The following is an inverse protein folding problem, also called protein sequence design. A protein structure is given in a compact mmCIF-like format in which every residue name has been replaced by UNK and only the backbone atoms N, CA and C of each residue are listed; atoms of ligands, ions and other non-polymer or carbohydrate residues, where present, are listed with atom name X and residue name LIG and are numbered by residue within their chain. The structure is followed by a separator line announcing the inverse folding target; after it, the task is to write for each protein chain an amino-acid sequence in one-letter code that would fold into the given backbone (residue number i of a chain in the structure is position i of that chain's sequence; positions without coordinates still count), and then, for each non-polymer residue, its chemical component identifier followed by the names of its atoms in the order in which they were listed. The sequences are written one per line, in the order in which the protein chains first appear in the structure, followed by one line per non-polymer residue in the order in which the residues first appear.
data_IF_069267165042
#
_entry.id   IF_069267165042
#
_cell.length_a   1.000
_cell.length_b   1.000
_cell.length_c   1.000
_cell.angle_alpha   90.00
_cell.angle_beta   90.00
_cell.angle_gamma   90.00
#
_symmetry.space_group_name_H-M   'P 1'
#
loop_
_entity.id
_entity.type
_entity.pdbx_description
1 polymer ?
#
# COMPACT_ATOMS: atom_id res chain seq x y z
N UNK A 1 3.54 24.08 -6.13
CA UNK A 1 3.23 23.44 -6.19
C UNK A 1 2.13 23.31 -7.33
N UNK A 2 2.06 23.50 -8.50
CA UNK A 2 1.05 23.51 -9.58
C UNK A 2 0.51 21.73 -9.96
N UNK A 3 -0.63 21.52 -9.63
CA UNK A 3 -1.23 20.39 -10.13
C UNK A 3 -1.73 19.66 -11.13
N UNK A 4 -1.76 18.97 -11.93
CA UNK A 4 -2.01 18.68 -12.92
C UNK A 4 -2.75 17.43 -12.91
N UNK A 5 -3.85 16.79 -13.02
CA UNK A 5 -4.78 15.74 -12.89
C UNK A 5 -4.58 15.03 -14.13
N UNK A 6 -4.06 13.76 -13.67
CA UNK A 6 -3.42 12.71 -14.58
C UNK A 6 -4.48 11.71 -14.50
N UNK A 7 -4.95 10.96 -13.95
CA UNK A 7 -5.97 10.09 -13.97
C UNK A 7 -6.91 9.72 -12.30
N UNK A 8 -7.74 9.07 -12.07
CA UNK A 8 -8.23 8.34 -11.00
C UNK A 8 -8.43 6.93 -11.16
N UNK A 9 -8.68 6.26 -10.00
CA UNK A 9 -8.63 4.60 -9.86
C UNK A 9 -9.67 4.38 -8.88
N UNK A 10 -10.40 3.40 -9.40
CA UNK A 10 -11.42 2.91 -8.17
C UNK A 10 -10.94 1.47 -8.12
N UNK A 11 -10.78 0.77 -6.72
CA UNK A 11 -10.09 -0.01 -6.38
C UNK A 11 -10.64 -0.54 -4.79
N UNK A 12 -9.57 -1.56 -4.80
CA UNK A 12 -9.99 -2.19 -3.17
C UNK A 12 -8.67 -2.55 -2.69
N UNK A 13 -7.92 -1.96 -1.65
CA UNK A 13 -6.76 -1.67 -0.96
C UNK A 13 -6.96 -2.62 0.69
N UNK A 14 -5.93 -3.50 0.53
CA UNK A 14 -5.61 -4.48 1.89
C UNK A 14 -3.89 -3.72 1.73
N UNK A 15 -3.25 -2.94 2.96
CA UNK A 15 -2.33 -2.38 3.10
C UNK A 15 -1.62 -2.68 4.75
N UNK A 16 -0.69 -3.43 4.50
CA UNK A 16 0.11 -3.55 5.71
C UNK A 16 1.15 -2.96 5.87
N UNK A 17 1.31 -2.09 6.95
CA UNK A 17 2.19 -1.26 7.83
C UNK A 17 3.52 -2.26 8.32
N UNK A 18 4.89 -2.02 7.94
CA UNK A 18 5.79 -2.79 8.91
C UNK A 18 6.84 -2.49 9.68
N UNK A 19 7.11 -2.63 10.47
CA UNK A 19 8.44 -2.28 11.21
C UNK A 19 9.43 -3.59 10.60
N UNK A 20 10.58 -3.15 9.44
CA UNK A 20 11.40 -3.93 8.04
C UNK A 20 12.44 -3.49 8.65
N UNK A 21 13.75 -4.40 8.15
CA UNK A 21 14.81 -4.07 8.12
C UNK A 21 15.47 -2.67 7.97
N UNK A 22 15.60 -2.02 8.69
CA UNK A 22 15.87 -0.39 8.43
C UNK A 22 17.00 -0.49 7.48
N UNK A 23 18.43 -1.31 7.47
CA UNK A 23 19.46 -1.04 6.69
C UNK A 23 19.16 -1.89 5.63
N UNK A 24 18.24 -2.80 5.04
CA UNK A 24 17.66 -3.53 4.06
C UNK A 24 17.32 -2.16 3.31
N UNK A 25 16.01 -1.30 4.06
CA UNK A 25 15.18 -0.42 3.34
C UNK A 25 16.01 0.67 2.57
N UNK A 26 17.17 1.35 3.76
CA UNK A 26 17.75 2.41 3.35
C UNK A 26 18.85 2.30 2.51
N UNK A 27 18.93 1.08 2.31
CA UNK A 27 19.82 0.41 0.92
C UNK A 27 18.54 0.45 -0.37
N UNK A 28 17.34 0.67 -0.63
CA UNK A 28 16.45 1.05 -1.57
C UNK A 28 16.08 2.32 -1.72
N UNK A 29 16.61 3.13 -0.43
CA UNK A 29 16.54 4.31 -1.36
C UNK A 29 17.67 5.61 -2.19
N UNK A 30 17.09 6.34 -2.88
CA UNK A 30 18.02 6.82 -3.62
C UNK A 30 18.72 7.89 -2.99
N UNK A 31 20.45 7.86 -3.31
CA UNK A 31 21.30 9.17 -2.66
C UNK A 31 20.33 10.40 -2.10
N UNK A 32 20.54 10.74 -1.08
CA UNK A 32 19.72 11.98 -0.47
C UNK A 32 18.64 11.79 -0.34
N UNK A 33 18.29 10.64 0.36
CA UNK A 33 16.93 10.75 1.10
C UNK A 33 17.64 9.55 2.32
N UNK A 34 17.08 9.42 3.27
CA UNK A 34 17.02 8.98 4.47
C UNK A 34 15.53 8.37 5.10
N UNK A 35 15.70 7.36 5.39
CA UNK A 35 14.11 6.34 6.19
C UNK A 35 13.95 7.34 7.35
N UNK A 36 12.41 7.55 7.58
CA UNK A 36 11.53 8.82 8.34
C UNK A 36 10.46 7.82 8.86
N UNK A 37 10.58 6.67 9.70
CA UNK A 37 9.60 5.85 10.12
C UNK A 37 8.40 6.79 11.04
N UNK A 38 7.12 6.52 10.71
CA UNK A 38 6.31 7.21 10.66
C UNK A 38 6.36 7.29 12.70
N UNK A 39 5.58 8.82 13.05
CA UNK A 39 6.27 9.18 14.09
C UNK A 39 5.20 9.37 15.03
N UNK A 40 3.62 9.19 14.56
CA UNK A 40 2.42 9.41 15.35
C UNK A 40 1.40 8.94 15.49
N UNK A 41 0.31 9.49 14.97
CA UNK A 41 -0.81 9.05 14.98
C UNK A 41 -1.42 9.69 13.42
N UNK A 42 -1.73 8.46 12.80
CA UNK A 42 -0.87 9.10 10.72
C UNK A 42 -2.52 8.82 10.39
N UNK A 43 -3.02 8.07 11.23
CA UNK A 43 -4.77 7.27 11.09
C UNK A 43 -5.45 7.51 12.13
N UNK A 44 -6.56 8.43 11.76
CA UNK A 44 -7.35 8.67 12.79
C UNK A 44 -8.23 7.43 13.87
N UNK A 45 -7.65 7.56 14.79
CA UNK A 45 -7.64 6.52 15.77
C UNK A 45 -6.92 5.12 15.83
N UNK A 46 -5.28 5.46 15.33
CA UNK A 46 -4.83 4.42 15.06
C UNK A 46 -3.53 4.92 14.87
N UNK A 47 -2.16 4.29 15.30
CA UNK A 47 -1.12 4.88 15.07
C UNK A 47 -0.51 3.88 14.46
N UNK A 48 0.76 4.11 13.20
CA UNK A 48 1.60 3.95 12.40
C UNK A 48 2.97 3.68 13.20
N UNK A 49 3.01 4.47 14.70
CA UNK A 49 4.52 4.93 14.73
C UNK A 49 4.88 3.39 14.78
N UNK A 50 6.39 3.75 13.92
CA UNK A 50 7.72 3.14 14.11
C UNK A 50 7.36 1.98 12.42
N UNK A 51 6.45 2.17 11.78
CA UNK A 51 6.23 1.68 10.53
C UNK A 51 7.40 2.71 10.00
N UNK A 52 7.99 1.57 9.12
CA UNK A 52 9.00 2.40 8.14
C UNK A 52 8.86 1.85 6.41
N UNK A 53 7.76 1.04 6.44
CA UNK A 53 7.51 0.31 5.36
C UNK A 53 5.46 0.07 5.06
N UNK A 54 5.56 0.62 3.92
CA UNK A 54 3.81 0.26 3.68
C UNK A 54 3.62 -0.92 2.52
N UNK A 55 3.06 -1.56 2.72
CA UNK A 55 2.59 -2.85 1.44
C UNK A 55 1.61 -2.78 1.74
N UNK A 56 0.99 -1.58 0.05
CA UNK A 56 -0.44 -1.95 -0.12
C UNK A 56 -0.60 -2.69 -1.34
N UNK A 57 -1.48 -3.95 -0.78
CA UNK A 57 -1.91 -4.91 -1.85
C UNK A 57 -3.26 -4.53 -2.92
N UNK A 58 -3.14 -4.03 -3.84
CA UNK A 58 -4.30 -3.60 -4.50
C UNK A 58 -5.13 -4.77 -5.83
N UNK A 59 -6.41 -4.64 -5.94
CA UNK A 59 -7.19 -4.79 -7.05
C UNK A 59 -7.87 -4.02 -7.51
N UNK A 60 -7.39 -3.38 -8.50
CA UNK A 60 -8.10 -2.19 -9.84
C UNK A 60 -9.04 -2.29 -10.48
N UNK A 61 -9.77 -1.87 -10.39
CA UNK A 61 -11.60 -2.67 -11.37
C UNK A 61 -11.91 -1.28 -12.25
N UNK A 62 -11.73 -0.09 -11.98
CA UNK A 62 -11.45 0.72 -13.08
C UNK A 62 -10.32 2.36 -12.90
N UNK A 63 -9.78 2.61 -14.08
CA UNK A 63 -9.07 3.83 -14.22
C UNK A 63 -9.86 4.69 -15.27
N UNK A 64 -9.69 6.10 -14.65
CA UNK A 64 -10.68 7.15 -15.36
C UNK A 64 -9.46 7.79 -15.98
N UNK A 65 -9.30 8.43 -17.12
CA UNK A 65 -8.30 8.81 -17.81
C UNK A 65 -8.60 10.13 -17.54
N UNK A 66 -7.45 11.45 -18.11
CA UNK A 66 -7.56 12.47 -18.07
C UNK A 66 -9.04 13.15 -18.61
N UNK A 67 -9.26 12.62 -20.12
CA UNK A 67 -10.31 12.92 -20.83
C UNK A 67 -11.61 12.21 -20.48
N UNK A 68 -11.92 12.07 -19.01
CA UNK A 68 -12.99 11.22 -18.59
C UNK A 68 -13.30 9.94 -19.17
N UNK A 69 -12.50 9.04 -19.99
CA UNK A 69 -12.76 8.32 -20.42
C UNK A 69 -12.24 6.69 -19.54
N UNK A 70 -13.57 5.94 -18.95
CA UNK A 70 -13.72 4.89 -17.77
C UNK A 70 -13.18 3.96 -18.34
N UNK A 71 -11.54 3.19 -18.55
CA UNK A 71 -11.79 1.39 -18.92
C UNK A 71 -12.12 0.88 -17.55
N UNK A 72 -12.69 0.08 -18.03
CA UNK A 72 -13.70 -1.38 -16.92
C UNK A 72 -12.60 -2.78 -17.02
N UNK A 73 -11.42 -2.44 -17.78
CA UNK A 73 -10.99 -4.65 -17.95
C UNK A 73 -9.51 -3.66 -18.61
N UNK A 74 -8.61 -4.82 -18.43
CA UNK A 74 -8.98 -6.05 -17.08
C UNK A 74 -8.69 -5.78 -15.85
N UNK A 75 -9.59 -6.05 -14.78
CA UNK A 75 -8.82 -6.17 -13.11
C UNK A 75 -7.53 -6.21 -13.48
N UNK A 76 -6.68 -5.37 -12.91
CA UNK A 76 -4.84 -5.16 -12.89
C UNK A 76 -4.88 -5.32 -11.39
N UNK A 77 -4.43 -6.29 -10.72
CA UNK A 77 -3.65 -6.44 -9.69
C UNK A 77 -2.35 -6.19 -9.27
N UNK A 78 -1.60 -5.64 -8.38
CA UNK A 78 -0.40 -5.55 -7.80
C UNK A 78 -0.19 -5.38 -6.65
N UNK A 79 1.00 -5.72 -5.93
CA UNK A 79 1.48 -5.30 -4.64
C UNK A 79 2.65 -4.38 -4.59
N UNK A 80 2.68 -3.14 -3.45
CA UNK A 80 3.87 -2.08 -4.05
C UNK A 80 4.29 -1.88 -2.80
N UNK A 81 5.91 -1.33 -2.32
CA UNK A 81 6.52 -1.66 -1.27
C UNK A 81 6.90 0.21 -1.31
N UNK A 82 6.54 0.71 -0.36
CA UNK A 82 6.63 2.36 -0.17
C UNK A 82 7.20 2.55 1.07
N UNK A 83 8.23 3.45 1.41
CA UNK A 83 8.68 3.95 2.43
C UNK A 83 8.50 5.19 2.56
N UNK A 84 8.13 5.63 3.92
CA UNK A 84 8.29 7.31 4.31
C UNK A 84 10.03 7.73 4.19
N UNK A 85 10.39 8.50 4.07
CA UNK A 85 11.27 9.20 3.86
C UNK A 85 11.75 10.90 3.99
N UNK A 86 12.94 11.06 4.35
CA UNK A 86 13.09 12.98 4.25
C UNK A 86 14.02 12.83 3.22
N UNK A 87 14.06 13.83 2.54
CA UNK A 87 15.04 14.64 2.06
C UNK A 87 16.07 15.45 2.28
N UNK A 88 16.84 14.66 2.34
CA UNK A 88 18.45 15.36 3.22
C UNK A 88 18.78 17.01 2.84
N UNK A 89 18.75 17.24 1.50
CA UNK A 89 18.64 18.72 1.43
C UNK A 89 17.73 19.68 1.75
N UNK A 90 16.38 19.42 1.08
CA UNK A 90 15.16 19.85 1.88
C UNK A 90 14.71 19.94 3.52
N UNK A 91 14.59 18.54 4.23
CA UNK A 91 14.13 18.35 5.42
C UNK A 91 12.45 17.86 4.59
N UNK A 92 11.97 17.72 3.47
CA UNK A 92 10.93 17.63 2.91
C UNK A 92 10.22 16.06 3.50
N UNK A 93 9.17 15.76 4.00
CA UNK A 93 8.90 14.18 3.94
C UNK A 93 8.27 14.07 2.70
N UNK A 94 8.43 12.71 2.22
CA UNK A 94 7.56 12.00 1.25
C UNK A 94 7.75 10.49 1.14
N UNK A 95 7.13 9.90 0.86
CA UNK A 95 6.84 8.92 0.13
C UNK A 95 7.50 8.01 -1.17
N UNK A 96 8.67 7.25 -1.29
CA UNK A 96 9.36 6.24 -1.82
C UNK A 96 8.84 4.99 -2.37
N UNK A 97 8.11 4.75 -3.75
CA UNK A 97 7.83 3.50 -3.98
C UNK A 97 9.03 3.00 -4.92
N UNK A 98 9.76 2.27 -4.01
CA UNK A 98 11.05 1.22 -4.47
C UNK A 98 11.01 -0.12 -5.19
N UNK A 99 9.76 -0.64 -5.12
CA UNK A 99 9.64 -1.72 -5.67
C UNK A 99 7.96 -2.21 -5.74
N UNK A 100 7.46 -3.17 -7.12
CA UNK A 100 6.29 -3.91 -7.38
C UNK A 100 6.23 -4.72 -7.66
N UNK A 101 5.71 -5.76 -7.73
CA UNK A 101 5.14 -6.90 -8.42
C UNK A 101 3.41 -6.37 -8.91
N UNK A 102 3.09 -6.56 -10.40
CA UNK A 102 2.24 -5.71 -11.42
C UNK A 102 1.69 -6.94 -12.43
N UNK A 103 0.48 -6.98 -12.69
CA UNK A 103 0.02 -7.91 -13.57
C UNK A 103 0.16 -7.04 -15.11
N UNK A 104 0.63 -5.84 -15.06
CA UNK A 104 1.02 -4.57 -15.92
C UNK A 104 1.94 -3.93 -15.66
N UNK A 105 2.96 -3.69 -16.19
CA UNK A 105 4.20 -3.34 -15.79
C UNK A 105 4.56 -1.25 -16.44
N UNK A 106 3.38 -1.59 -17.25
CA UNK A 106 2.97 -0.27 -18.40
C UNK A 106 1.95 0.28 -17.29
N UNK A 107 1.25 -0.23 -16.78
CA UNK A 107 0.57 -0.02 -15.61
C UNK A 107 0.00 1.32 -14.38
N UNK A 108 -0.41 1.20 -13.73
CA UNK A 108 -0.15 1.58 -11.99
C UNK A 108 0.34 0.43 -11.56
N UNK A 109 1.37 0.23 -10.93
CA UNK A 109 2.65 1.04 -10.29
C UNK A 109 3.88 1.10 -11.16
N UNK A 110 3.57 0.49 -12.76
CA UNK A 110 4.71 0.64 -13.44
C UNK A 110 5.17 2.22 -13.99
N UNK A 111 4.77 3.18 -13.57
CA UNK A 111 5.01 4.73 -13.88
C UNK A 111 5.77 5.02 -12.69
N UNK A 112 6.39 4.04 -12.08
CA UNK A 112 7.43 4.52 -10.90
C UNK A 112 8.56 3.93 -11.49
N UNK A 113 8.55 2.63 -12.62
CA UNK A 113 10.24 2.16 -13.45
C UNK A 113 10.93 1.07 -12.38
N UNK A 114 9.51 0.62 -10.98
CA UNK A 114 10.42 -0.12 -10.46
C UNK A 114 9.95 -1.10 -10.47
N UNK A 115 8.64 -1.78 -11.20
CA UNK A 115 7.46 -2.79 -11.03
C UNK A 115 8.07 -3.55 -11.76
N UNK A 116 7.74 -5.10 -11.54
CA UNK A 116 8.00 -6.26 -12.25
C UNK A 116 6.81 -6.96 -12.84
N UNK A 117 6.90 -7.73 -13.81
CA UNK A 117 5.77 -8.30 -14.49
C UNK A 117 5.66 -9.71 -13.06
N UNK A 118 4.29 -10.06 -12.78
CA UNK A 118 4.15 -11.49 -12.32
C UNK A 118 2.97 -11.98 -12.40
N UNK A 119 2.76 -12.87 -11.72
CA UNK A 119 1.66 -14.02 -12.18
C UNK A 119 0.93 -13.00 -10.35
N UNK A 120 -0.25 -12.90 -10.40
CA UNK A 120 -0.83 -12.86 -9.37
C UNK A 120 -2.23 -13.10 -9.01
N UNK A 121 -2.97 -13.93 -8.35
CA UNK A 121 -3.53 -14.30 -7.28
C UNK A 121 -4.33 -13.75 -6.18
N UNK A 122 -5.65 -13.43 -6.30
CA UNK A 122 -6.03 -12.55 -4.75
C UNK A 122 -7.45 -13.49 -4.77
N UNK A 123 -7.49 -13.64 -2.90
CA UNK A 123 -9.31 -14.29 -3.07
C UNK A 123 -9.55 -13.57 -1.97
N UNK A 124 -10.75 -13.38 -1.80
CA UNK A 124 -11.25 -12.81 -0.50
C UNK A 124 -12.65 -13.72 -0.04
N UNK A 125 -13.01 -13.83 1.03
CA UNK A 125 -14.60 -14.47 1.57
C UNK A 125 -14.35 -13.48 2.86
N UNK A 126 -15.98 -13.80 2.83
CA UNK A 126 -16.79 -12.62 3.73
C UNK A 126 -17.43 -13.83 3.92
N UNK A 127 -17.53 -14.27 5.51
CA UNK A 127 -18.44 -14.46 6.22
C UNK A 127 -18.87 -13.74 7.34
N UNK A 128 -20.59 -13.45 7.34
CA UNK A 128 -21.21 -12.37 8.10
C UNK A 128 -21.25 -13.49 9.32
N UNK A 129 -20.68 -12.76 10.25
CA UNK A 129 -20.67 -13.23 11.81
C UNK A 129 -22.11 -12.71 12.67
N UNK A 130 -22.56 -13.07 13.77
CA UNK A 130 -23.49 -12.37 14.42
C UNK A 130 -23.17 -11.03 14.49
N UNK A 131 -24.13 -10.31 14.94
CA UNK A 131 -24.52 -8.86 15.27
C UNK A 131 -23.67 -8.32 14.52
N UNK A 132 -23.82 -8.52 13.09
CA UNK A 132 -23.43 -7.56 11.89
C UNK A 132 -21.67 -7.52 12.11
N UNK A 133 -21.03 -8.16 12.37
CA UNK A 133 -19.97 -8.31 12.32
C UNK A 133 -19.45 -9.33 11.02
N UNK A 134 -18.42 -9.38 10.30
CA UNK A 134 -17.87 -9.80 8.85
C UNK A 134 -16.51 -10.30 9.48
N UNK A 135 -16.86 -11.72 9.17
CA UNK A 135 -14.98 -12.34 9.29
C UNK A 135 -14.76 -12.59 7.76
N UNK A 136 -13.61 -11.60 7.33
CA UNK A 136 -12.29 -11.94 6.34
C UNK A 136 -11.58 -12.84 6.14
N UNK A 137 -11.31 -13.32 5.12
CA UNK A 137 -10.20 -14.24 4.75
C UNK A 137 -9.90 -13.25 3.64
N UNK A 138 -8.58 -13.75 3.01
CA UNK A 138 -7.92 -12.57 2.59
C UNK A 138 -6.39 -13.64 2.24
N UNK A 139 -6.35 -14.12 0.64
CA UNK A 139 -5.29 -15.07 0.22
C UNK A 139 -4.54 -13.67 -0.93
N UNK A 140 -3.09 -13.62 -1.17
CA UNK A 140 -2.62 -12.98 -2.28
C UNK A 140 -1.40 -13.93 -2.15
N UNK A 141 -1.00 -13.58 -4.22
CA UNK A 141 0.13 -14.73 -4.39
C UNK A 141 0.56 -13.35 -5.36
N UNK A 142 1.62 -13.31 -5.14
CA UNK A 142 2.53 -12.99 -6.28
C UNK A 142 3.77 -13.25 -6.76
N UNK A 143 4.04 -14.29 -8.22
CA UNK A 143 5.26 -14.82 -8.01
C UNK A 143 5.77 -14.04 -10.02
N UNK A 144 6.69 -14.05 -9.59
CA UNK A 144 7.73 -13.33 -10.75
C UNK A 144 9.25 -14.33 -10.92
N UNK A 145 10.00 -13.85 -11.69
CA UNK A 145 11.17 -14.92 -12.11
C UNK A 145 11.91 -14.33 -11.34
N UNK A 146 12.00 -13.32 -10.56
CA UNK A 146 12.95 -12.95 -9.30
C UNK A 146 12.59 -12.73 -7.87
N UNK A 147 11.15 -13.29 -7.95
CA UNK A 147 11.03 -13.78 -6.50
C UNK A 147 9.47 -13.76 -6.21
N UNK A 148 8.84 -14.03 -4.93
CA UNK A 148 7.24 -14.28 -4.93
C UNK A 148 6.99 -13.55 -3.54
N UNK A 149 6.24 -13.63 -3.45
CA UNK A 149 5.35 -12.69 -2.00
C UNK A 149 4.01 -13.90 -1.96
N UNK A 150 3.73 -14.39 -0.87
CA UNK A 150 2.66 -14.82 -0.37
C UNK A 150 1.81 -14.28 0.61
N UNK A 151 0.65 -14.04 1.05
CA UNK A 151 0.07 -13.01 1.68
C UNK A 151 -1.44 -14.11 2.26
N UNK A 152 -1.42 -14.29 3.61
CA UNK A 152 -2.55 -15.17 4.23
C UNK A 152 -2.72 -14.19 5.16
N UNK A 153 -3.96 -14.04 5.65
CA UNK A 153 -4.97 -12.98 6.02
C UNK A 153 -5.70 -13.17 6.85
N UNK A 154 -6.56 -13.46 7.97
CA UNK A 154 -8.11 -13.18 8.40
C UNK A 154 -7.94 -12.51 9.81
N UNK A 155 -9.53 -11.80 9.27
CA UNK A 155 -9.11 -10.88 10.14
C UNK A 155 -11.16 -10.41 10.54
N UNK A 156 -11.58 -9.68 11.76
CA UNK A 156 -12.93 -9.60 11.80
C UNK A 156 -12.96 -7.71 11.62
N UNK A 157 -14.03 -7.72 10.90
CA UNK A 157 -14.42 -6.58 10.22
C UNK A 157 -15.89 -6.18 10.76
N UNK A 158 -15.91 -5.29 12.11
CA UNK A 158 -17.33 -5.09 12.58
C UNK A 158 -17.32 -3.69 13.65
N UNK A 159 -16.36 -2.78 13.61
CA UNK A 159 -15.65 -2.19 14.09
C UNK A 159 -15.69 -0.64 13.62
N UNK A 160 -14.60 0.46 14.37
CA UNK A 160 -14.30 1.23 13.70
C UNK A 160 -14.36 1.53 12.35
N UNK A 161 -15.52 1.50 11.41
CA UNK A 161 -15.54 2.12 9.82
C UNK A 161 -15.11 4.26 10.09
N UNK A 162 -13.77 4.27 9.34
CA UNK A 162 -13.09 5.32 9.17
C UNK A 162 -14.08 6.11 7.42
N UNK A 163 -14.45 6.91 7.36
CA UNK A 163 -15.02 7.38 6.05
C UNK A 163 -13.98 8.58 6.05
N UNK A 164 -13.01 8.68 5.04
CA UNK A 164 -11.80 9.55 5.17
C UNK A 164 -12.16 9.89 3.27
N UNK A 165 -12.58 11.35 3.43
CA UNK A 165 -12.24 12.48 2.47
C UNK A 165 -11.25 13.11 2.68
N UNK A 166 -10.32 13.04 1.82
CA UNK A 166 -8.66 13.70 1.77
C UNK A 166 -9.21 15.39 1.42
N UNK A 167 -9.46 16.21 2.45
CA UNK A 167 -9.48 17.73 2.14
C UNK A 167 -8.46 17.88 1.42
N UNK A 168 -7.19 17.46 1.21
CA UNK A 168 -5.81 17.56 1.10
C UNK A 168 -5.46 16.80 -0.05
N UNK A 169 -4.24 16.64 -0.57
CA UNK A 169 -3.39 15.50 -1.62
C UNK A 169 -2.49 15.25 -0.47
N UNK A 170 -2.39 13.94 -0.24
CA UNK A 170 -1.44 13.22 0.41
C UNK A 170 0.42 13.25 -0.13
N UNK A 171 0.82 13.64 1.24
CA UNK A 171 2.67 13.73 0.91
C UNK A 171 2.66 12.95 -0.87
N UNK A 172 4.01 13.59 -1.06
CA UNK A 172 4.00 13.67 -2.63
C UNK A 172 4.79 11.81 -2.18
N UNK A 173 4.56 11.05 -3.47
CA UNK A 173 4.87 10.13 -4.18
C UNK A 173 6.14 9.74 -4.97
N UNK A 174 6.87 9.37 -4.55
CA UNK A 174 8.27 9.90 -5.62
C UNK A 174 9.02 7.98 -5.84
N UNK A 175 9.23 8.26 -7.75
CA UNK A 175 9.59 6.86 -7.63
C UNK A 175 11.05 6.99 -6.72
N UNK A 176 11.81 5.68 -6.13
CA UNK A 176 13.36 5.88 -5.67
C UNK A 176 13.88 5.40 -6.71
N UNK A 177 13.89 4.68 -8.16
CA UNK A 177 14.74 4.38 -9.29
C UNK A 177 14.96 6.04 -10.14
N UNK A 178 14.11 7.15 -10.26
CA UNK A 178 14.00 8.19 -10.16
C UNK A 178 13.25 9.07 -9.81
N UNK A 179 13.43 10.38 -9.09
CA UNK A 179 12.86 10.55 -8.34
C UNK A 179 12.43 11.98 -8.97
N UNK A 180 12.41 11.86 -9.76
CA UNK A 180 11.94 13.03 -10.89
C UNK A 180 10.73 12.49 -11.08
N UNK A 181 10.22 11.38 -11.30
CA UNK A 181 8.79 10.54 -10.84
C UNK A 181 8.10 11.00 -9.85
N UNK A 182 7.19 11.91 -10.05
CA UNK A 182 6.46 12.57 -8.85
C UNK A 182 5.15 12.35 -9.03
N UNK A 183 4.08 11.96 -8.19
CA UNK A 183 2.59 11.70 -8.37
C UNK A 183 2.27 12.06 -6.78
N UNK A 184 0.87 12.66 -6.94
CA UNK A 184 0.17 13.19 -5.39
C UNK A 184 -0.80 12.25 -5.62
N UNK A 185 -1.68 11.80 -4.47
CA UNK A 185 -3.02 11.45 -4.42
C UNK A 185 -3.92 12.28 -3.58
N UNK A 186 -5.18 12.22 -4.27
CA UNK A 186 -6.27 12.84 -3.47
C UNK A 186 -6.86 11.52 -3.40
N UNK A 187 -7.46 11.03 -1.94
CA UNK A 187 -8.21 10.29 -1.95
C UNK A 187 -9.54 10.28 -0.89
N UNK A 188 -10.37 9.17 -1.81
CA UNK A 188 -12.09 8.99 -0.69
C UNK A 188 -11.76 7.65 -0.98
N UNK A 189 -12.06 7.35 0.29
CA UNK A 189 -11.84 6.06 0.48
C UNK A 189 -12.97 5.82 2.16
N UNK A 190 -13.41 4.56 2.14
CA UNK A 190 -13.71 3.61 3.73
C UNK A 190 -12.56 3.06 4.02
N UNK A 191 -12.25 3.30 4.93
CA UNK A 191 -11.77 2.52 5.69
C UNK A 191 -11.79 1.57 7.19
N UNK A 192 -11.55 0.77 6.86
CA UNK A 192 -11.20 -0.42 8.19
C UNK A 192 -9.89 -0.31 8.71
N UNK A 193 -9.31 0.16 10.11
CA UNK A 193 -8.15 0.45 10.46
C UNK A 193 -7.97 -1.03 11.76
N UNK A 194 -7.29 -2.31 11.42
CA UNK A 194 -7.15 -3.43 11.93
C UNK A 194 -6.24 -3.05 12.56
N UNK A 195 -5.56 -3.19 13.95
CA UNK A 195 -4.52 -3.67 14.22
C UNK A 195 -4.08 -4.50 14.61
N UNK A 196 -2.45 -5.00 14.33
CA UNK A 196 -2.16 -6.70 14.49
C UNK A 196 -1.56 -6.60 16.00
N UNK A 197 -1.27 -6.18 16.87
CA UNK A 197 -0.74 -6.48 18.18
C UNK A 197 -1.04 -4.97 19.26
N UNK A 198 -1.41 -5.75 20.22
CA UNK A 198 -2.32 -6.64 20.54
C UNK A 198 -3.83 -6.20 20.49
N UNK A 199 -4.32 -7.07 19.59
CA UNK A 199 -5.97 -7.18 19.32
C UNK A 199 -7.03 -7.97 20.13
N UNK A 200 -7.84 -6.48 20.97
CA UNK A 200 -8.61 -7.14 21.92
C UNK A 200 -9.83 -7.08 20.87
N UNK A 201 -9.93 -5.87 19.85
CA UNK A 201 -11.42 -5.60 19.24
C UNK A 201 -11.04 -5.37 17.47
N UNK A 202 -12.37 -5.78 16.73
CA UNK A 202 -11.29 -5.55 15.27
C UNK A 202 -9.99 -6.07 15.11
N UNK A 203 -9.75 -7.54 14.93
CA UNK A 203 -8.77 -8.34 15.45
C UNK A 203 -7.80 -8.83 13.60
N UNK A 204 -7.15 -8.72 13.55
CA UNK A 204 -6.14 -9.58 12.59
C UNK A 204 -6.21 -10.76 13.88
N UNK A 205 -6.72 -12.03 13.12
CA UNK A 205 -6.57 -13.29 13.93
C UNK A 205 -5.51 -14.07 13.45
N UNK A 206 -5.22 -13.59 12.07
CA UNK A 206 -4.17 -14.47 11.65
C UNK A 206 -3.35 -14.21 10.15
N UNK A 207 -1.87 -13.59 10.38
CA UNK A 207 -1.54 -13.40 9.40
C UNK A 207 0.21 -14.21 9.16
N UNK A 208 0.21 -14.63 7.71
CA UNK A 208 1.48 -15.08 7.47
C UNK A 208 1.88 -15.01 6.32
N UNK A 209 2.48 -14.17 5.82
CA UNK A 209 3.40 -13.26 4.94
C UNK A 209 4.89 -14.10 4.64
N UNK A 210 4.94 -14.92 3.54
CA UNK A 210 6.03 -15.56 2.92
C UNK A 210 6.42 -14.65 1.81
N UNK A 211 8.35 -14.21 2.16
CA UNK A 211 8.47 -13.57 0.75
C UNK A 211 9.99 -14.57 0.65
N UNK A 212 10.59 -14.21 -0.98
CA UNK A 212 11.67 -15.20 -1.00
C UNK A 212 11.68 -13.93 -2.70
N UNK A 213 13.20 -14.58 -3.18
CA UNK A 213 14.20 -13.84 -4.00
C UNK A 213 14.05 -12.53 -3.58
N UNK A 214 14.17 -11.61 -4.14
CA UNK A 214 14.62 -10.04 -4.16
C UNK A 214 14.71 -9.24 -3.02
N UNK A 215 13.13 -9.65 -2.28
CA UNK A 215 13.13 -8.55 -0.81
C UNK A 215 12.89 -9.71 -0.14
N UNK A 216 14.09 -11.23 0.14
CA UNK A 216 14.35 -11.68 1.40
C UNK A 216 15.25 -10.66 2.64
N UNK A 217 15.91 -9.40 2.14
CA UNK A 217 16.75 -9.07 2.53
C UNK A 217 16.27 -7.92 4.06
N UNK A 218 14.93 -7.91 2.71
CA UNK A 218 13.88 -6.81 3.95
C UNK A 218 12.88 -7.58 4.41
N UNK A 219 12.76 -8.56 4.35
CA UNK A 219 11.37 -9.68 5.27
C UNK A 219 12.67 -11.10 5.18
N UNK A 220 13.56 -10.12 6.09
CA UNK A 220 14.41 -11.25 7.25
C UNK A 220 13.93 -12.34 8.26
N UNK A 221 12.81 -12.31 7.85
CA UNK A 221 11.78 -12.97 9.50
C UNK A 221 11.65 -12.14 10.95
N UNK A 222 11.98 -10.86 11.04
CA UNK A 222 12.31 -10.13 12.43
C UNK A 222 11.10 -8.90 12.10
N UNK A 223 10.86 -8.77 10.84
CA UNK A 223 9.40 -7.78 10.82
C UNK A 223 8.43 -7.57 11.63
N UNK A 224 7.58 -6.58 12.00
CA UNK A 224 6.72 -6.76 12.82
C UNK A 224 5.94 -6.04 11.66
N UNK A 225 4.63 -6.74 12.49
CA UNK A 225 3.12 -5.91 11.74
C UNK A 225 3.07 -4.96 12.44
N UNK A 226 2.92 -3.71 11.95
CA UNK A 226 2.54 -2.25 13.00
C UNK A 226 1.12 -2.32 12.81
N UNK A 227 0.42 -2.29 11.46
CA UNK A 227 -0.99 -2.59 11.36
C UNK A 227 -1.55 -2.61 10.24
N UNK A 228 -3.07 -2.99 9.74
CA UNK A 228 -3.65 -3.47 8.79
C UNK A 228 -4.69 -2.24 8.73
N UNK A 229 -4.96 -1.92 7.22
CA UNK A 229 -5.46 -0.83 6.47
C UNK A 229 -6.48 -1.26 5.42
N UNK A 230 -7.65 -1.75 5.90
CA UNK A 230 -8.80 -2.30 4.67
C UNK A 230 -9.29 -1.10 4.06
N UNK A 231 -9.59 -1.14 2.84
CA UNK A 231 -10.09 0.21 2.14
C UNK A 231 -10.71 -0.62 1.32
N UNK A 232 -12.46 -0.31 1.39
CA UNK A 232 -13.37 -0.80 0.28
C UNK A 232 -14.54 -0.19 0.30
N UNK A 233 -14.86 1.06 -0.71
CA UNK A 233 -13.98 0.86 -1.70
C UNK A 233 -13.29 1.93 -1.36
N UNK A 234 -11.69 1.79 -2.16
CA UNK A 234 -10.78 3.08 -2.02
C UNK A 234 -10.57 3.27 -3.72
N UNK A 235 -10.98 5.66 -3.56
CA UNK A 235 -11.03 5.73 -4.99
C UNK A 235 -9.92 6.58 -4.74
N UNK A 236 -9.37 6.84 -5.57
CA UNK A 236 -8.16 7.98 -5.60
C UNK A 236 -8.13 8.42 -6.95
N UNK A 237 -7.56 10.44 -6.59
CA UNK A 237 -7.69 10.86 -8.29
C UNK A 237 -5.60 11.12 -7.62
N UNK A 238 -5.33 10.86 -9.24
CA UNK A 238 -3.99 11.07 -9.17
C UNK A 238 -3.16 12.65 -10.02
N UNK A 239 -2.28 12.93 -9.51
CA UNK A 239 -1.50 14.50 -10.02
C UNK A 239 -0.45 14.24 -10.12
N UNK A 240 -0.28 15.22 -11.11
CA UNK A 240 1.45 15.38 -11.18
C UNK A 240 1.49 16.68 -11.27
N UNK A 241 3.21 17.12 -10.69
CA UNK A 241 3.52 18.31 -11.20
C UNK A 241 3.73 18.73 -12.42
#
# INVERSE_FOLDING_TARGET
MDLDYSDGTAAVRTMIAFEGNLAALQRRLPSGWELAPYAGDDLRGSSLRGANMLVPFHEVHAVRARDGHVSGFPQLSYVAFISQARNRATGALGHLHWFSYTEDPEGVPGKYRDAKLADITRSQTFTKARRGETEVRETFSAVAESGEIHLSLAYRQGGMLIWAIAAEPNLPLYSANDPSIIRVYQEDQVMNVVRSVPLKVDGVSEIDLRVRGELEDVFDGRQRVVGVVIQRPYMRQVYVP
#
